data_IF_194513901408
#
_entry.id   IF_194513901408
#
_cell.length_a   1.000
_cell.length_b   1.000
_cell.length_c   1.000
_cell.angle_alpha   90.00
_cell.angle_beta   90.00
_cell.angle_gamma   90.00
#
_symmetry.space_group_name_H-M   'P 1'
#
loop_
_entity.id
_entity.type
_entity.pdbx_description
1 polymer ?
#
# COMPACT_ATOMS: atom_id res chain seq x y z
N UNK A 1 -1.22 18.04 19.69
CA UNK A 1 -1.90 18.83 18.54
C UNK A 1 -3.11 17.85 18.41
N UNK A 2 -4.45 17.82 18.84
CA UNK A 2 -5.50 16.72 18.22
C UNK A 2 -5.51 16.99 16.68
N UNK A 3 -4.44 16.09 16.07
CA UNK A 3 -4.75 15.83 14.57
C UNK A 3 -6.16 14.94 14.49
N UNK A 4 -7.02 15.91 13.30
CA UNK A 4 -8.34 15.31 12.96
C UNK A 4 -7.93 14.64 11.22
N UNK A 5 -8.55 13.42 11.38
CA UNK A 5 -8.63 12.78 10.19
C UNK A 5 -10.04 12.54 9.60
N UNK A 6 -9.88 13.24 8.23
CA UNK A 6 -11.54 13.36 7.22
C UNK A 6 -11.36 12.34 6.17
N UNK A 7 -12.11 11.50 6.20
CA UNK A 7 -12.06 10.27 5.39
C UNK A 7 -12.11 10.71 3.63
N UNK A 8 -11.21 10.80 3.10
CA UNK A 8 -11.41 10.68 1.58
C UNK A 8 -12.18 9.72 0.51
N UNK A 9 -13.40 9.17 1.39
CA UNK A 9 -14.15 7.60 0.31
C UNK A 9 -13.57 7.31 -0.39
N UNK A 10 -12.08 7.15 -0.21
CA UNK A 10 -11.28 6.43 -1.64
C UNK A 10 -11.56 4.47 -0.82
N UNK A 11 -11.57 3.96 -2.46
CA UNK A 11 -11.98 2.93 -2.58
C UNK A 11 -10.55 2.03 -2.14
N UNK A 12 -11.00 1.01 -1.75
CA UNK A 12 -9.44 0.11 -1.05
C UNK A 12 -8.70 0.12 -2.24
N UNK A 13 -8.81 -0.12 -3.54
CA UNK A 13 -7.78 -0.14 -4.60
C UNK A 13 -7.40 1.16 -5.21
N UNK A 14 -8.10 2.51 -4.21
CA UNK A 14 -7.72 3.83 -4.81
C UNK A 14 -5.76 3.65 -5.07
N UNK A 15 -4.79 3.06 -4.56
CA UNK A 15 -3.44 3.46 -4.72
C UNK A 15 -3.00 2.09 -5.36
N UNK A 16 -3.83 1.00 -6.37
CA UNK A 16 -2.80 -0.06 -6.61
C UNK A 16 -2.49 0.52 -8.00
N UNK A 17 -2.94 1.54 -8.38
CA UNK A 17 -1.99 1.93 -9.91
C UNK A 17 -0.71 1.67 -10.21
N UNK A 18 -0.08 2.32 -9.13
CA UNK A 18 1.39 2.49 -8.65
C UNK A 18 1.57 1.21 -7.41
N UNK A 19 2.42 -0.07 -7.21
CA UNK A 19 3.03 -0.57 -6.31
C UNK A 19 4.84 -0.52 -6.18
N UNK A 20 5.24 -0.03 -5.38
CA UNK A 20 6.53 -0.15 -5.13
C UNK A 20 6.99 -1.57 -4.85
N UNK A 21 7.82 -2.59 -5.24
CA UNK A 21 8.11 -3.53 -5.01
C UNK A 21 9.87 -4.09 -5.17
N UNK A 22 10.14 -5.10 -4.14
CA UNK A 22 11.67 -5.50 -4.44
C UNK A 22 11.31 -5.74 -5.92
N UNK A 23 12.46 -5.31 -6.18
CA UNK A 23 13.05 -5.64 -7.40
C UNK A 23 13.85 -7.69 -7.52
N UNK A 24 13.44 -8.15 -8.91
CA UNK A 24 13.55 -9.65 -8.17
C UNK A 24 15.09 -9.87 -8.69
N UNK A 25 15.61 -9.11 -9.15
CA UNK A 25 16.89 -9.10 -9.42
C UNK A 25 17.91 -8.34 -8.56
N UNK A 26 17.92 -7.14 -8.43
CA UNK A 26 19.04 -6.40 -7.54
C UNK A 26 18.84 -6.44 -5.94
N UNK A 27 17.30 -6.77 -5.63
CA UNK A 27 16.09 -6.62 -4.21
C UNK A 27 16.44 -5.39 -4.24
N UNK A 28 16.82 -4.18 -4.99
CA UNK A 28 16.05 -2.61 -4.59
C UNK A 28 15.00 -2.38 -4.91
N UNK A 29 15.07 -1.11 -4.68
CA UNK A 29 13.53 -0.61 -5.23
C UNK A 29 13.09 -0.77 -6.60
N UNK A 30 11.79 -1.05 -6.91
CA UNK A 30 11.11 -1.15 -8.10
C UNK A 30 9.90 -1.16 -8.43
N UNK A 31 9.28 -0.31 -9.27
CA UNK A 31 7.89 0.15 -9.50
C UNK A 31 6.99 -1.10 -10.64
N UNK A 32 5.74 -1.07 -9.92
CA UNK A 32 5.17 -2.21 -10.82
C UNK A 32 3.78 -1.26 -11.30
N UNK A 33 3.70 -0.46 -12.47
CA UNK A 33 2.39 0.09 -12.34
C UNK A 33 1.34 -0.79 -14.11
N UNK A 34 0.26 0.05 -13.43
CA UNK A 34 -1.09 -1.19 -14.58
C UNK A 34 -1.24 0.41 -15.56
N UNK A 35 -0.69 -0.25 -17.28
CA UNK A 35 -1.30 0.50 -18.14
C UNK A 35 -3.01 -0.02 -19.14
N UNK A 36 -3.57 0.67 -19.00
CA UNK A 36 -4.75 0.80 -19.50
C UNK A 36 -4.95 0.21 -20.99
N UNK A 37 -3.84 0.99 -22.06
CA UNK A 37 -4.30 0.70 -23.79
C UNK A 37 -2.80 0.34 -23.62
N UNK A 38 -2.29 -0.63 -24.19
CA UNK A 38 -2.85 -1.75 -24.06
C UNK A 38 -2.88 -2.58 -22.71
N UNK A 39 -3.83 -3.42 -21.78
CA UNK A 39 -4.10 -3.35 -20.57
C UNK A 39 -3.07 -4.10 -19.86
N UNK A 40 -2.02 -3.59 -19.66
CA UNK A 40 -1.04 -4.31 -18.98
C UNK A 40 -0.15 -3.66 -17.87
N UNK A 41 0.11 -5.35 -16.85
CA UNK A 41 1.30 -4.61 -16.03
C UNK A 41 2.99 -4.39 -16.43
N UNK A 42 3.75 -3.70 -15.96
CA UNK A 42 4.76 -3.43 -16.08
C UNK A 42 5.75 -2.89 -14.88
N UNK A 43 6.86 -3.85 -14.65
CA UNK A 43 7.88 -3.46 -13.58
C UNK A 43 8.72 -3.37 -14.24
N UNK A 44 9.53 -1.96 -13.43
CA UNK A 44 10.89 -1.31 -13.95
C UNK A 44 11.44 -1.15 -12.61
N UNK A 45 12.78 -1.49 -12.75
CA UNK A 45 13.65 -0.95 -11.58
C UNK A 45 14.85 0.22 -12.15
N UNK A 46 14.91 0.83 -11.92
CA UNK A 46 15.79 2.32 -11.53
C UNK A 46 17.12 1.82 -11.09
N UNK A 47 17.56 0.70 -10.66
CA UNK A 47 18.95 0.66 -9.57
C UNK A 47 19.57 -0.28 -10.75
N UNK A 48 19.06 -1.28 -11.05
CA UNK A 48 19.56 -2.78 -12.31
C UNK A 48 19.11 -2.38 -13.72
N UNK A 49 18.33 -1.48 -14.13
CA UNK A 49 17.58 -1.50 -15.19
C UNK A 49 16.79 -2.52 -15.65
N UNK A 50 16.59 -3.41 -14.88
CA UNK A 50 15.40 -4.56 -14.45
C UNK A 50 14.25 -4.35 -15.05
N UNK A 51 13.71 -4.57 -16.50
CA UNK A 51 11.80 -4.37 -16.87
C UNK A 51 11.84 -5.44 -17.24
N UNK A 52 10.23 -5.68 -17.56
CA UNK A 52 9.74 -7.03 -17.76
C UNK A 52 7.99 -6.41 -18.03
N UNK A 53 7.01 -6.63 -18.57
CA UNK A 53 5.57 -6.69 -18.93
C UNK A 53 4.81 -7.75 -19.06
N UNK A 54 3.32 -7.63 -19.08
CA UNK A 54 2.91 -8.78 -19.14
C UNK A 54 1.37 -8.32 -19.43
N UNK A 55 0.57 -8.98 -20.23
CA UNK A 55 -0.69 -8.04 -20.46
C UNK A 55 -1.62 -8.72 -18.78
N UNK A 56 -2.98 -8.12 -18.35
CA UNK A 56 -3.27 -7.94 -17.12
C UNK A 56 -4.16 -9.39 -17.38
N UNK A 57 -4.01 -10.50 -17.09
CA UNK A 57 -5.16 -11.41 -17.66
C UNK A 57 -6.08 -11.67 -16.03
N UNK A 58 -7.15 -12.03 -16.34
CA UNK A 58 -8.31 -11.92 -15.56
C UNK A 58 -8.02 -13.91 -14.80
N UNK A 59 -6.92 -13.66 -13.99
CA UNK A 59 -6.58 -15.29 -13.00
C UNK A 59 -7.40 -14.88 -11.87
N UNK A 60 -7.82 -16.22 -11.73
CA UNK A 60 -8.21 -16.01 -10.10
C UNK A 60 -7.14 -16.37 -9.27
N UNK A 61 -6.61 -14.69 -9.03
CA UNK A 61 -4.86 -15.24 -8.17
C UNK A 61 -5.65 -14.84 -6.75
N UNK A 62 -5.68 -15.14 -5.84
CA UNK A 62 -5.71 -14.59 -4.45
C UNK A 62 -4.82 -13.36 -4.10
N UNK A 63 -5.35 -12.46 -3.74
CA UNK A 63 -4.98 -11.09 -3.04
C UNK A 63 -3.85 -11.32 -2.29
N UNK A 64 -2.23 -11.23 -2.23
CA UNK A 64 -1.10 -11.69 -1.62
C UNK A 64 -1.07 -10.23 -0.79
N UNK A 65 -1.17 -10.60 0.79
CA UNK A 65 -1.30 -9.22 1.67
C UNK A 65 0.12 -8.36 1.11
N UNK A 66 1.31 -9.67 0.57
CA UNK A 66 2.59 -9.01 0.99
C UNK A 66 3.64 -9.00 -0.39
N UNK A 67 2.97 -9.70 -1.33
CA UNK A 67 3.43 -9.07 -2.58
C UNK A 67 2.76 -8.45 -3.52
N UNK A 68 2.62 -8.52 -4.83
CA UNK A 68 2.04 -7.32 -5.73
C UNK A 68 1.11 -8.48 -6.44
N UNK A 69 0.42 -7.77 -6.42
CA UNK A 69 -0.68 -9.35 -7.75
C UNK A 69 0.03 -9.90 -8.98
N UNK A 70 0.56 -8.85 -9.90
CA UNK A 70 0.95 -9.00 -11.00
C UNK A 70 2.25 -9.59 -11.16
N UNK A 71 3.42 -9.38 -10.83
CA UNK A 71 4.41 -9.97 -11.01
C UNK A 71 4.64 -10.83 -9.75
N UNK A 72 3.71 -10.43 -8.71
CA UNK A 72 4.55 -11.75 -7.58
C UNK A 72 5.51 -11.21 -6.87
N UNK A 73 6.33 -9.85 -6.81
CA UNK A 73 7.25 -9.42 -6.00
C UNK A 73 6.89 -8.61 -4.54
N UNK A 74 7.47 -9.23 -3.92
CA UNK A 74 7.44 -8.95 -2.36
C UNK A 74 7.01 -6.96 -2.70
N UNK A 75 6.44 -6.21 -1.36
CA UNK A 75 5.69 -5.43 -2.09
C UNK A 75 7.04 -4.56 -0.85
N UNK A 76 7.64 -3.18 -1.54
CA UNK A 76 8.65 -2.68 -1.01
C UNK A 76 8.63 -1.97 0.71
N UNK A 77 7.01 -1.20 0.35
CA UNK A 77 6.94 -0.78 2.11
C UNK A 77 5.71 -1.80 2.78
N UNK A 78 6.56 -2.33 3.36
CA UNK A 78 6.32 -3.00 4.27
C UNK A 78 7.13 -3.62 5.52
N UNK A 79 6.50 -4.16 6.79
CA UNK A 79 6.94 -4.41 7.78
C UNK A 79 6.36 -5.27 8.55
N UNK A 80 6.73 -6.19 9.41
CA UNK A 80 6.36 -6.98 10.35
C UNK A 80 5.67 -5.77 11.54
N UNK A 81 4.64 -6.29 12.25
CA UNK A 81 4.06 -5.92 13.35
C UNK A 81 3.17 -7.22 13.95
N UNK A 82 4.05 -7.45 14.97
CA UNK A 82 3.41 -8.69 15.74
C UNK A 82 3.63 -9.50 15.12
N UNK A 83 1.87 -10.51 14.64
CA UNK A 83 1.46 -11.27 14.14
C UNK A 83 1.43 -11.25 12.70
N UNK A 84 1.65 -9.65 12.63
CA UNK A 84 0.38 -9.22 11.15
C UNK A 84 1.54 -8.53 10.53
N UNK A 85 1.08 -8.14 9.07
CA UNK A 85 2.06 -7.38 8.42
C UNK A 85 1.58 -5.83 7.90
N UNK A 86 2.07 -4.84 8.31
CA UNK A 86 1.71 -3.63 7.82
C UNK A 86 2.50 -3.33 6.88
N UNK A 87 1.52 -2.78 5.60
CA UNK A 87 1.88 -2.68 4.06
C UNK A 87 1.37 -1.35 3.12
N UNK A 88 2.18 -0.44 1.99
CA UNK A 88 1.35 0.25 1.68
C UNK A 88 1.95 0.03 0.12
N UNK A 89 0.89 0.29 -0.68
CA UNK A 89 1.53 -0.22 -1.97
C UNK A 89 2.65 1.19 -2.44
N UNK A 90 2.57 2.57 -2.06
CA UNK A 90 3.55 3.46 -2.77
C UNK A 90 3.25 4.89 -1.45
N UNK A 91 4.12 5.57 -1.69
CA UNK A 91 4.22 6.56 -0.82
C UNK A 91 3.11 7.75 -0.14
N UNK A 92 2.02 7.71 -1.45
CA UNK A 92 1.32 8.24 -1.43
C UNK A 92 -0.02 7.59 -0.47
N UNK A 93 -0.11 6.55 -0.39
CA UNK A 93 -1.00 5.45 0.48
C UNK A 93 -0.50 5.31 2.08
N UNK A 94 1.01 5.20 2.12
CA UNK A 94 1.70 5.31 2.68
C UNK A 94 1.37 6.98 4.02
N UNK A 95 1.63 7.49 3.37
CA UNK A 95 0.95 9.28 4.17
C UNK A 95 -0.35 9.03 4.04
N UNK A 96 -1.51 8.95 3.48
CA UNK A 96 -2.41 8.18 4.01
C UNK A 96 -3.32 7.68 4.91
N UNK A 97 -1.89 6.57 4.90
CA UNK A 97 -2.32 5.79 6.33
C UNK A 97 -1.39 6.45 7.78
N UNK A 98 -0.47 7.13 7.15
CA UNK A 98 0.37 8.21 8.27
C UNK A 98 -0.70 9.05 9.20
N UNK A 99 -1.27 10.15 8.06
CA UNK A 99 -2.61 10.81 8.67
C UNK A 99 -4.18 9.88 9.38
N UNK A 100 -4.21 8.68 9.18
CA UNK A 100 -5.25 8.06 9.72
C UNK A 100 -4.79 7.77 10.98
N UNK A 101 -3.64 7.04 10.82
CA UNK A 101 -3.27 6.18 12.27
C UNK A 101 -2.86 7.23 13.03
N UNK A 102 -2.22 8.13 12.61
CA UNK A 102 -1.99 9.54 13.77
C UNK A 102 -2.76 10.95 14.33
N UNK A 103 -3.71 10.70 13.51
CA UNK A 103 -4.94 11.11 14.23
C UNK A 103 -5.68 10.48 15.32
N UNK A 104 -6.08 11.61 16.78
CA UNK A 104 -6.86 11.61 17.26
C UNK A 104 -8.46 11.47 17.37
N UNK A 105 -8.45 12.13 16.58
CA UNK A 105 -10.18 12.28 15.98
C UNK A 105 -10.39 11.70 14.54
N UNK A 106 -11.28 10.76 14.45
CA UNK A 106 -11.27 10.23 12.61
C UNK A 106 -12.76 10.43 12.43
N UNK A 107 -12.95 11.37 11.30
CA UNK A 107 -14.22 11.52 11.07
C UNK A 107 -14.43 11.06 9.97
N UNK A 108 -15.78 10.31 9.67
CA UNK A 108 -16.60 9.66 8.63
C UNK A 108 -17.02 11.04 7.85
N UNK A 109 -17.06 10.86 6.48
CA UNK A 109 -18.24 11.36 5.82
C UNK A 109 -19.40 10.54 5.01
N UNK A 110 -20.20 10.79 4.79
CA UNK A 110 -21.46 10.43 3.80
C UNK A 110 -21.10 9.62 2.93
N UNK A 111 -21.39 8.41 2.45
CA UNK A 111 -20.81 7.49 1.35
C UNK A 111 -22.35 6.45 1.44
N UNK A 112 -21.70 5.97 0.32
CA UNK A 112 -22.43 4.88 -0.86
C UNK A 112 -21.87 3.88 -0.59
N UNK A 113 -20.57 3.62 0.22
CA UNK A 113 -19.63 2.08 -0.31
C UNK A 113 -18.82 2.34 0.75
N UNK A 114 -18.14 1.22 1.47
CA UNK A 114 -16.88 0.73 1.86
C UNK A 114 -15.89 1.64 2.04
N UNK A 115 -15.27 2.24 2.38
CA UNK A 115 -13.88 3.01 2.57
C UNK A 115 -12.87 2.20 2.59
N UNK A 116 -11.52 2.08 1.93
CA UNK A 116 -10.30 1.84 2.28
C UNK A 116 -10.16 1.69 3.71
N UNK A 117 -10.28 2.77 4.72
CA UNK A 117 -9.69 2.98 5.83
C UNK A 117 -10.71 2.40 7.23
N UNK A 118 -12.16 1.56 6.49
CA UNK A 118 -12.62 0.75 6.80
C UNK A 118 -12.36 -0.66 6.49
N UNK A 119 -12.36 -1.70 5.68
CA UNK A 119 -11.41 -2.21 5.34
C UNK A 119 -10.48 -2.99 5.96
N UNK A 120 -9.52 -1.71 6.44
CA UNK A 120 -8.15 -2.25 7.18
C UNK A 120 -8.40 -2.70 8.23
N UNK A 121 -7.57 -4.02 8.76
CA UNK A 121 -7.24 -4.22 9.82
C UNK A 121 -7.42 -3.85 11.18
N UNK A 122 -8.01 -4.73 11.74
CA UNK A 122 -8.42 -4.08 13.44
C UNK A 122 -6.87 -3.72 14.26
N UNK A 123 -5.94 -4.16 13.61
CA UNK A 123 -4.76 -4.11 14.48
C UNK A 123 -4.24 -2.28 14.16
N UNK A 124 -4.34 -2.27 12.85
CA UNK A 124 -4.50 -0.66 12.35
C UNK A 124 -5.44 -0.02 13.35
N UNK A 125 -6.28 0.02 13.11
CA UNK A 125 -7.05 0.57 13.67
C UNK A 125 -7.62 0.79 15.09
N UNK A 126 -6.70 0.42 16.22
CA UNK A 126 -6.52 0.07 17.51
C UNK A 126 -5.47 1.53 17.59
N UNK A 127 -6.15 2.05 18.28
CA UNK A 127 -5.30 3.12 19.64
C UNK A 127 -4.00 2.81 20.09
N UNK A 128 -4.06 1.62 20.83
CA UNK A 128 -2.83 0.85 21.23
C UNK A 128 -2.20 0.51 20.46
N UNK A 129 -1.85 1.01 19.12
CA UNK A 129 -0.38 0.39 18.34
C UNK A 129 -0.18 1.66 17.60
N UNK A 130 -0.78 2.55 17.69
CA UNK A 130 -0.74 3.97 17.08
C UNK A 130 0.54 4.48 17.25
N UNK A 131 1.63 4.32 17.85
CA UNK A 131 3.28 5.15 18.29
C UNK A 131 3.69 3.92 18.07
N UNK A 132 3.28 2.56 17.73
CA UNK A 132 4.40 1.31 17.36
C UNK A 132 4.23 1.21 15.69
N UNK A 133 3.09 1.46 14.79
CA UNK A 133 2.65 1.79 13.92
C UNK A 133 3.46 2.92 13.12
N UNK A 134 3.06 4.33 13.43
CA UNK A 134 3.54 5.40 13.49
C UNK A 134 5.28 5.82 13.20
N UNK A 135 6.01 4.70 14.18
CA UNK A 135 7.53 4.43 14.60
C UNK A 135 7.43 3.27 12.86
N UNK A 136 7.00 2.59 12.35
CA UNK A 136 7.12 1.45 10.76
C UNK A 136 7.09 2.65 10.04
N UNK A 137 5.84 3.85 10.33
CA UNK A 137 5.98 4.40 8.73
C UNK A 137 7.10 4.96 8.52
N UNK A 138 7.42 5.74 9.93
CA UNK A 138 8.49 7.02 9.74
C UNK A 138 9.83 6.10 9.53
N UNK A 139 9.90 4.70 9.71
CA UNK A 139 11.33 4.16 9.20
C UNK A 139 10.91 4.03 7.51
N UNK A 140 9.73 3.48 7.42
CA UNK A 140 9.46 3.12 5.80
C UNK A 140 9.84 4.34 4.80
N UNK A 141 8.61 5.61 5.35
CA UNK A 141 9.28 6.87 4.32
C UNK A 141 10.81 6.96 4.34
N UNK A 142 11.46 6.37 5.05
CA UNK A 142 13.18 6.66 5.01
C UNK A 142 14.29 5.59 4.00
N UNK A 143 13.02 4.76 3.11
CA UNK A 143 13.29 3.57 2.79
C UNK A 143 13.52 3.56 1.19
#
# INVERSE_FOLDING_TARGET
MNTRFKDKNLRPYAFSDETLVVCPKCKGKAIVRKTVEPESAQLSCSSCHYFTNKPVKTENKSYSLTHDYYFDCEIWLQASFKNERFWAHNYEHLAYMKQYIGAGLRERNDREFFTLVEKLPGFIKSAKNREKLLKIIDRLESK
#
